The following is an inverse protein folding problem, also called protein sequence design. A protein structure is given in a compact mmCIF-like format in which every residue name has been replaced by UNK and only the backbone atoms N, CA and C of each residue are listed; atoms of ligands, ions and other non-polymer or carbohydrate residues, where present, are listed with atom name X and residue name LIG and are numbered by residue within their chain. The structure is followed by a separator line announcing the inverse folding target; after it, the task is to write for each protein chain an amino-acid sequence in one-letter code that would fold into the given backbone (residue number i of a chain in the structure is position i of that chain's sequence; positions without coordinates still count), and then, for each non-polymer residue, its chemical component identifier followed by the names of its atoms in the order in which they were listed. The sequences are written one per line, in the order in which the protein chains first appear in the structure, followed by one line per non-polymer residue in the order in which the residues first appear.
data_IF_534355905636
#
_entry.id   IF_534355905636
#
_cell.length_a   1.000
_cell.length_b   1.000
_cell.length_c   1.000
_cell.angle_alpha   90.00
_cell.angle_beta   90.00
_cell.angle_gamma   90.00
#
_symmetry.space_group_name_H-M   'P 1'
#
loop_
_entity.id
_entity.type
_entity.pdbx_description
1 polymer ?
#
# COMPACT_ATOMS: atom_id res chain seq x y z
N UNK A 1 11.60 9.62 -13.55
CA UNK A 1 10.72 9.42 -14.99
C UNK A 1 10.62 11.23 -15.29
N UNK A 2 10.91 11.72 -16.32
CA UNK A 2 10.79 12.99 -16.96
C UNK A 2 9.11 13.17 -17.53
N UNK A 3 8.55 14.41 -16.99
CA UNK A 3 7.24 14.61 -17.47
C UNK A 3 6.92 14.57 -18.62
N UNK A 4 7.18 13.61 -19.55
CA UNK A 4 6.95 13.70 -21.06
C UNK A 4 5.48 12.98 -21.29
N UNK A 5 4.66 13.61 -21.82
CA UNK A 5 3.31 13.63 -22.24
C UNK A 5 2.89 12.13 -23.42
N UNK A 6 3.63 12.33 -24.44
CA UNK A 6 3.66 11.20 -24.68
C UNK A 6 4.04 9.85 -24.17
N UNK A 7 5.25 10.04 -23.20
CA UNK A 7 5.55 8.35 -22.05
C UNK A 7 4.27 8.08 -21.30
N UNK A 8 3.35 9.19 -20.94
CA UNK A 8 2.35 8.84 -19.67
C UNK A 8 1.10 8.22 -20.61
N UNK A 9 1.35 8.43 -22.18
CA UNK A 9 -0.02 8.01 -23.08
C UNK A 9 0.50 6.86 -23.43
N UNK A 10 1.88 6.12 -23.53
CA UNK A 10 2.30 4.92 -24.04
C UNK A 10 1.89 3.99 -23.05
N UNK A 11 2.25 4.60 -21.74
CA UNK A 11 2.00 4.00 -20.50
C UNK A 11 0.65 4.18 -19.81
N UNK A 12 0.04 4.78 -20.04
CA UNK A 12 -1.62 4.42 -20.11
C UNK A 12 -2.26 3.24 -21.21
N UNK A 13 -1.95 3.29 -22.31
CA UNK A 13 -1.90 2.20 -23.07
C UNK A 13 -0.98 0.80 -23.13
N UNK A 14 -0.36 1.14 -22.11
CA UNK A 14 0.52 -0.44 -21.79
C UNK A 14 -0.51 -1.04 -20.73
N UNK A 15 -0.64 -0.12 -19.23
CA UNK A 15 -1.23 -0.67 -18.58
C UNK A 15 -2.78 -1.41 -18.73
N UNK A 16 -3.19 -0.91 -19.47
CA UNK A 16 -4.73 -0.94 -20.41
C UNK A 16 -4.74 -2.25 -20.82
N UNK A 17 -3.65 -2.64 -21.62
CA UNK A 17 -3.38 -3.96 -22.23
C UNK A 17 -3.09 -5.00 -21.36
N UNK A 18 -2.08 -4.75 -20.63
CA UNK A 18 -1.72 -5.52 -19.10
C UNK A 18 -2.71 -5.99 -18.52
N UNK A 19 -3.58 -5.08 -18.47
CA UNK A 19 -5.29 -5.73 -17.30
C UNK A 19 -6.08 -6.14 -18.11
N UNK A 20 -6.62 -5.92 -19.80
CA UNK A 20 -6.95 -6.42 -20.10
C UNK A 20 -6.88 -7.97 -20.75
N UNK A 21 -4.88 -8.09 -21.00
CA UNK A 21 -5.20 -9.43 -21.80
C UNK A 21 -3.81 -9.76 -20.96
N UNK A 22 -3.48 -9.96 -20.37
CA UNK A 22 -2.31 -10.02 -19.25
C UNK A 22 -2.70 -11.47 -18.03
N UNK A 23 -4.17 -11.24 -17.65
CA UNK A 23 -4.80 -11.73 -16.41
C UNK A 23 -5.41 -12.96 -16.74
N UNK A 24 -5.95 -13.70 -15.77
CA UNK A 24 -6.78 -15.28 -16.33
C UNK A 24 -8.01 -14.65 -15.67
N UNK A 25 -9.34 -16.16 -15.51
CA UNK A 25 -10.14 -15.48 -14.34
C UNK A 25 -10.03 -16.10 -13.08
N UNK A 26 -8.94 -16.32 -12.76
CA UNK A 26 -8.68 -16.07 -11.26
C UNK A 26 -7.81 -14.65 -11.07
N UNK A 27 -7.58 -13.57 -12.08
CA UNK A 27 -7.69 -12.63 -12.05
C UNK A 27 -5.28 -12.73 -11.30
N UNK A 28 -4.52 -13.83 -12.20
CA UNK A 28 -3.52 -13.36 -12.04
C UNK A 28 -2.69 -13.86 -13.35
N UNK A 29 -1.41 -12.93 -12.72
CA UNK A 29 -1.06 -12.89 -14.29
C UNK A 29 -0.37 -14.76 -14.90
N UNK A 30 -1.32 -14.11 -16.32
CA UNK A 30 -0.41 -15.45 -17.21
C UNK A 30 0.76 -14.93 -18.33
N UNK A 31 1.78 -16.45 -18.80
CA UNK A 31 2.69 -15.98 -19.52
C UNK A 31 2.70 -15.03 -20.69
N UNK A 32 1.22 -15.38 -21.59
CA UNK A 32 0.95 -14.64 -22.96
C UNK A 32 -0.66 -14.39 -22.91
N UNK A 33 -0.42 -13.62 -23.43
CA UNK A 33 -1.66 -12.55 -24.30
C UNK A 33 -2.59 -13.80 -25.52
N UNK A 34 -1.65 -14.11 -26.27
CA UNK A 34 -1.74 -15.21 -27.02
C UNK A 34 -0.29 -15.85 -26.69
N UNK A 35 -1.07 -17.16 -26.62
CA UNK A 35 -0.12 -18.59 -26.45
C UNK A 35 0.71 -18.57 -28.33
N UNK A 36 2.44 -18.34 -28.08
CA UNK A 36 3.13 -18.83 -29.28
C UNK A 36 2.73 -20.06 -29.71
N UNK A 37 2.66 -20.68 -28.64
CA UNK A 37 2.33 -22.50 -28.81
C UNK A 37 1.47 -23.03 -27.70
N UNK A 38 1.09 -24.46 -27.89
CA UNK A 38 0.98 -25.11 -26.95
C UNK A 38 1.72 -25.18 -25.59
N UNK A 39 1.59 -24.41 -24.90
CA UNK A 39 2.13 -24.28 -23.41
C UNK A 39 1.42 -25.17 -22.54
N UNK A 40 2.00 -26.48 -22.08
CA UNK A 40 2.12 -27.75 -20.61
C UNK A 40 1.64 -26.45 -19.32
N UNK A 41 2.01 -25.22 -19.36
CA UNK A 41 1.77 -24.93 -18.09
C UNK A 41 0.96 -23.53 -18.16
N UNK A 42 0.49 -23.24 -16.51
CA UNK A 42 -1.02 -22.53 -17.33
C UNK A 42 -0.31 -20.67 -16.17
N UNK A 43 0.82 -21.46 -15.20
CA UNK A 43 1.34 -20.26 -14.94
C UNK A 43 2.66 -19.94 -14.38
N UNK A 44 3.60 -18.75 -14.24
CA UNK A 44 4.65 -19.01 -13.88
C UNK A 44 5.22 -18.11 -12.49
N UNK A 45 5.68 -18.46 -11.23
CA UNK A 45 6.13 -17.50 -10.17
C UNK A 45 6.53 -16.04 -10.79
N UNK A 46 7.76 -16.86 -11.58
CA UNK A 46 8.29 -15.22 -12.11
C UNK A 46 7.21 -14.35 -12.49
N UNK A 47 5.86 -14.70 -13.12
CA UNK A 47 5.12 -13.43 -13.36
C UNK A 47 4.65 -12.93 -12.99
N UNK A 48 4.52 -13.78 -11.47
CA UNK A 48 3.53 -13.03 -10.98
C UNK A 48 4.65 -12.12 -9.72
N UNK A 49 5.53 -12.17 -9.76
CA UNK A 49 6.95 -11.46 -8.98
C UNK A 49 6.87 -10.31 -9.68
N UNK A 50 6.84 -10.12 -11.17
CA UNK A 50 6.89 -8.86 -11.71
C UNK A 50 5.93 -8.07 -11.93
N UNK A 51 4.77 -9.17 -11.83
CA UNK A 51 3.46 -8.41 -11.62
C UNK A 51 3.17 -7.35 -10.03
N UNK A 52 3.75 -8.04 -9.04
CA UNK A 52 3.96 -7.31 -7.89
C UNK A 52 4.91 -6.03 -7.79
N UNK A 53 5.86 -6.48 -8.76
CA UNK A 53 6.94 -5.02 -8.77
C UNK A 53 6.03 -3.89 -9.59
N UNK A 54 5.54 -4.42 -10.55
CA UNK A 54 5.17 -3.52 -11.24
C UNK A 54 3.55 -2.65 -11.00
N UNK A 55 2.93 -3.77 -10.47
CA UNK A 55 1.99 -2.57 -9.11
C UNK A 55 2.65 -1.45 -8.45
N UNK A 56 3.66 -2.30 -7.86
CA UNK A 56 3.99 -1.42 -6.61
C UNK A 56 4.68 -0.38 -7.51
N UNK A 57 5.04 -0.14 -8.14
CA UNK A 57 5.99 0.70 -9.12
C UNK A 57 5.19 2.16 -9.81
N UNK A 58 3.98 1.76 -9.73
CA UNK A 58 3.30 2.14 -10.65
C UNK A 58 2.04 2.38 -9.83
N UNK A 59 1.52 2.21 -8.96
CA UNK A 59 -0.09 1.97 -8.25
C UNK A 59 -0.41 3.34 -7.86
N UNK A 60 0.28 4.39 -7.83
CA UNK A 60 0.09 5.61 -7.37
C UNK A 60 -0.39 6.59 -8.95
N UNK A 61 -0.26 6.19 -9.49
CA UNK A 61 -0.42 7.06 -10.94
C UNK A 61 -1.79 5.85 -11.41
N UNK A 62 -1.96 4.49 -11.62
CA UNK A 62 -2.78 3.90 -11.88
C UNK A 62 -3.56 3.18 -11.11
N UNK A 63 -4.58 3.37 -10.10
CA UNK A 63 -5.24 3.03 -9.17
C UNK A 63 -5.79 1.62 -8.92
N UNK A 64 -6.18 1.17 -10.82
CA UNK A 64 -5.85 -0.39 -10.46
C UNK A 64 -5.17 -1.29 -10.35
N UNK A 65 -4.21 -1.29 -10.75
CA UNK A 65 -2.79 -1.85 -10.06
C UNK A 65 -2.52 -2.12 -8.64
N UNK A 66 -3.21 -0.77 -7.79
CA UNK A 66 -3.03 -1.30 -6.47
C UNK A 66 -4.79 -2.27 -6.22
N UNK A 67 -5.34 -2.67 -6.77
CA UNK A 67 -6.73 -3.12 -6.42
C UNK A 67 -5.78 -4.58 -6.89
N UNK A 68 -5.62 -4.81 -7.97
CA UNK A 68 -4.65 -6.00 -8.48
C UNK A 68 -3.28 -6.75 -7.56
N UNK A 69 -2.71 -5.49 -7.23
CA UNK A 69 -1.91 -6.08 -5.97
C UNK A 69 -2.72 -6.66 -5.16
N UNK A 70 -3.14 -6.20 -4.65
CA UNK A 70 -3.64 -6.96 -3.29
C UNK A 70 -4.81 -8.30 -3.35
N UNK A 71 -4.97 -8.74 -4.67
CA UNK A 71 -5.57 -10.01 -5.68
C UNK A 71 -3.94 -11.06 -5.23
N UNK A 72 -3.31 -10.40 -6.76
CA UNK A 72 -2.40 -11.25 -6.77
C UNK A 72 -1.16 -11.82 -5.48
N UNK A 73 -1.26 -10.87 -4.46
CA UNK A 73 -0.42 -11.13 -3.13
C UNK A 73 -0.66 -12.11 -2.20
N UNK A 74 -2.39 -11.48 -2.42
CA UNK A 74 -3.64 -12.83 -1.45
C UNK A 74 -3.81 -14.06 -2.15
N UNK A 75 -3.60 -14.09 -3.72
CA UNK A 75 -3.44 -15.48 -4.28
C UNK A 75 -2.42 -16.22 -4.41
N UNK A 76 -0.94 -15.30 -4.23
CA UNK A 76 0.00 -16.31 -3.83
C UNK A 76 0.54 -16.59 -2.29
N UNK A 77 0.01 -16.26 -1.61
CA UNK A 77 0.33 -16.32 0.26
C UNK A 77 -1.18 -17.44 0.27
N UNK A 78 -1.86 -17.37 -0.83
CA UNK A 78 -2.72 -18.87 -0.23
C UNK A 78 -2.27 -20.18 -0.88
N UNK A 79 -2.23 -20.12 -2.30
CA UNK A 79 -1.62 -20.70 -3.43
C UNK A 79 -0.28 -21.97 -3.64
N UNK A 80 0.34 -20.33 -3.61
CA UNK A 80 2.01 -20.84 -4.26
C UNK A 80 2.88 -20.95 -2.99
N UNK A 81 3.04 -20.14 -1.81
CA UNK A 81 3.13 -20.69 -0.93
C UNK A 81 3.47 -22.29 -0.37
N UNK A 82 4.26 -23.64 -0.12
CA UNK A 82 3.97 -24.62 0.59
C UNK A 82 3.90 -24.51 2.20
N UNK A 83 3.78 -25.58 2.76
CA UNK A 83 3.96 -26.01 3.87
C UNK A 83 5.13 -25.68 4.85
N UNK A 84 6.36 -25.79 3.76
CA UNK A 84 7.35 -26.20 4.55
C UNK A 84 7.77 -23.70 3.91
N UNK A 85 7.17 -23.70 3.71
CA UNK A 85 7.59 -21.99 3.40
C UNK A 85 8.06 -21.49 2.29
N UNK A 86 8.83 -22.73 0.93
CA UNK A 86 9.02 -22.85 -0.21
C UNK A 86 8.49 -21.89 -1.01
N UNK A 87 8.49 -21.91 -2.16
CA UNK A 87 7.53 -21.19 -3.05
C UNK A 87 7.40 -22.07 -4.34
N UNK A 88 5.98 -23.11 -4.88
CA UNK A 88 6.11 -23.15 -6.28
C UNK A 88 6.50 -22.53 -7.23
N UNK A 89 7.19 -23.48 -8.32
CA UNK A 89 7.64 -22.62 -9.53
C UNK A 89 6.86 -22.75 -10.64
N UNK A 90 6.04 -23.26 -10.82
CA UNK A 90 4.44 -22.97 -11.73
C UNK A 90 3.17 -23.76 -11.41
N UNK A 91 2.25 -23.31 -12.09
CA UNK A 91 1.16 -23.68 -12.10
C UNK A 91 0.78 -24.73 -13.66
N UNK A 92 0.91 -25.87 -13.38
CA UNK A 92 0.42 -26.77 -14.62
C UNK A 92 -1.10 -26.67 -14.81
N UNK A 93 -1.37 -27.35 -16.18
CA UNK A 93 -2.52 -27.43 -16.27
C UNK A 93 -3.09 -28.50 -15.36
N UNK A 94 -2.24 -29.66 -15.17
CA UNK A 94 -2.78 -30.84 -13.98
C UNK A 94 -1.42 -30.79 -13.33
N UNK A 95 -2.02 -30.11 -11.95
CA UNK A 95 -0.64 -29.61 -10.62
C UNK A 95 0.33 -28.70 -10.71
N UNK A 96 1.17 -29.20 -10.40
CA UNK A 96 2.16 -27.92 -10.05
C UNK A 96 3.35 -28.41 -10.30
N UNK A 97 4.36 -27.85 -10.60
CA UNK A 97 6.24 -28.12 -10.94
C UNK A 97 6.95 -27.05 -9.51
N UNK A 98 7.74 -27.22 -8.84
CA UNK A 98 8.08 -27.06 -7.85
C UNK A 98 9.64 -27.33 -8.14
N UNK A 99 10.30 -27.83 -9.15
CA UNK A 99 11.79 -27.59 -9.73
C UNK A 99 12.07 -26.42 -9.06
N UNK A 100 13.29 -25.86 -8.83
CA UNK A 100 13.53 -24.57 -8.85
C UNK A 100 14.25 -24.66 -10.20
N UNK A 101 13.60 -23.81 -10.87
CA UNK A 101 13.74 -23.48 -12.62
C UNK A 101 15.17 -22.18 -12.38
N UNK A 102 15.80 -22.50 -13.10
CA UNK A 102 17.57 -21.09 -13.24
C UNK A 102 16.77 -19.81 -13.59
N UNK A 103 15.70 -19.69 -13.72
CA UNK A 103 14.99 -17.91 -13.63
C UNK A 103 15.05 -17.64 -12.93
N UNK A 104 15.41 -18.28 -11.54
CA UNK A 104 15.55 -16.84 -10.66
C UNK A 104 14.32 -16.56 -9.65
N UNK A 105 13.43 -17.18 -10.45
CA UNK A 105 11.86 -16.80 -9.78
C UNK A 105 11.41 -16.90 -8.02
N UNK A 106 11.82 -17.41 -7.81
CA UNK A 106 11.84 -17.90 -6.24
C UNK A 106 12.36 -16.51 -5.49
N UNK A 107 13.81 -16.00 -5.95
CA UNK A 107 14.37 -14.84 -5.20
C UNK A 107 13.85 -13.36 -6.05
N UNK A 108 13.20 -13.76 -7.11
CA UNK A 108 12.48 -12.64 -7.67
C UNK A 108 11.33 -12.37 -6.26
N UNK A 109 10.34 -13.47 -6.80
CA UNK A 109 9.24 -12.88 -5.48
C UNK A 109 9.66 -13.17 -4.47
N UNK A 110 10.54 -13.53 -3.66
CA UNK A 110 11.35 -13.04 -2.05
C UNK A 110 11.28 -11.42 -2.39
N UNK A 111 12.64 -11.14 -3.29
CA UNK A 111 12.48 -9.23 -3.59
C UNK A 111 11.31 -8.82 -3.77
N UNK A 112 9.79 -9.04 -4.43
CA UNK A 112 8.89 -8.51 -4.62
C UNK A 112 8.40 -8.10 -3.18
N UNK A 113 8.06 -9.14 -2.81
CA UNK A 113 7.26 -9.64 -1.32
C UNK A 113 8.27 -9.15 -0.29
N UNK A 114 9.28 -8.35 -0.15
CA UNK A 114 10.06 -8.02 0.35
C UNK A 114 10.07 -5.87 0.41
N UNK A 115 9.92 -5.67 -0.90
CA UNK A 115 9.34 -4.82 -1.03
C UNK A 115 8.25 -4.54 -0.43
N UNK A 116 7.43 -5.32 -1.60
CA UNK A 116 5.64 -5.17 -0.83
C UNK A 116 5.74 -4.71 0.76
N UNK A 117 6.12 -5.54 1.30
CA UNK A 117 6.12 -5.44 2.90
C UNK A 117 6.70 -3.77 3.26
N UNK A 118 7.61 -3.49 3.26
CA UNK A 118 8.69 -2.34 3.07
C UNK A 118 7.59 -1.06 2.78
N UNK A 119 7.39 -1.66 1.37
CA UNK A 119 6.03 -0.09 1.35
C UNK A 119 5.07 -0.39 1.99
N UNK A 120 3.92 -1.08 2.40
CA UNK A 120 3.12 -1.29 3.39
C UNK A 120 3.10 -0.77 4.64
N UNK A 121 4.63 -1.35 5.26
CA UNK A 121 5.09 -0.47 6.68
C UNK A 121 5.01 0.72 6.25
N UNK A 122 6.00 1.37 5.88
CA UNK A 122 6.35 2.59 5.71
C UNK A 122 4.65 3.64 5.55
N UNK A 123 4.14 2.72 4.31
CA UNK A 123 2.70 3.63 4.56
C UNK A 123 1.76 3.82 5.97
N UNK A 124 1.59 2.57 7.13
CA UNK A 124 1.59 2.36 8.20
C UNK A 124 2.27 3.49 9.16
N UNK A 125 3.39 3.59 8.99
CA UNK A 125 3.78 4.47 10.04
C UNK A 125 3.71 5.33 9.34
N UNK A 126 3.57 6.08 8.21
CA UNK A 126 3.15 7.78 8.15
C UNK A 126 1.68 8.08 8.20
N UNK A 127 0.84 7.13 8.37
CA UNK A 127 -0.57 7.34 8.61
C UNK A 127 -0.40 7.51 10.49
N UNK A 128 0.12 6.99 11.11
CA UNK A 128 0.13 6.77 12.30
C UNK A 128 1.24 7.82 12.91
N UNK A 129 1.51 8.52 12.42
CA UNK A 129 2.28 10.03 13.01
C UNK A 129 1.15 10.73 12.19
N UNK A 130 0.79 10.79 11.11
CA UNK A 130 -0.46 11.48 11.02
C UNK A 130 -1.36 12.02 11.72
N UNK A 131 -1.68 10.78 12.14
CA UNK A 131 -2.96 10.38 13.88
C UNK A 131 -2.49 11.21 14.66
N UNK A 132 -1.28 10.75 15.02
CA UNK A 132 -0.45 11.30 16.51
C UNK A 132 -0.47 13.04 16.12
N UNK A 133 0.02 13.49 14.95
CA UNK A 133 0.09 15.12 15.04
C UNK A 133 -1.08 15.67 14.76
N UNK A 134 -2.07 15.35 13.86
CA UNK A 134 -3.45 16.01 14.43
C UNK A 134 -4.12 15.93 15.77
N UNK A 135 -4.18 14.29 16.40
CA UNK A 135 -4.08 15.14 17.94
C UNK A 135 -3.51 15.66 18.92
N UNK A 136 -2.52 15.78 18.52
CA UNK A 136 -1.39 16.88 19.28
C UNK A 136 -1.83 18.31 18.64
N UNK A 137 -2.12 18.73 17.42
CA UNK A 137 -2.43 19.76 17.04
C UNK A 137 -3.86 19.85 17.95
N UNK A 138 -4.97 19.13 17.67
CA UNK A 138 -6.42 19.22 18.52
C UNK A 138 -6.58 19.73 20.28
N UNK A 139 -4.77 18.75 20.73
CA UNK A 139 -4.83 19.38 22.26
C UNK A 139 -4.38 20.32 22.39
N UNK A 140 -3.70 20.65 21.38
CA UNK A 140 -3.05 22.12 21.36
C UNK A 140 -4.19 23.68 21.50
N UNK A 141 -4.85 23.55 20.25
CA UNK A 141 -5.93 24.00 20.05
C UNK A 141 -7.49 24.22 21.46
N UNK A 142 -7.72 22.81 21.58
CA UNK A 142 -8.26 22.69 22.92
C UNK A 142 -7.15 23.74 24.64
N UNK A 143 -6.20 23.37 24.78
CA UNK A 143 -5.51 23.92 25.69
C UNK A 143 -5.24 25.62 25.40
N UNK A 144 -5.18 26.16 24.49
CA UNK A 144 -4.93 27.81 23.99
C UNK A 144 -6.71 28.41 23.81
N UNK A 145 -7.38 27.91 23.78
CA UNK A 145 -9.36 28.17 24.18
C UNK A 145 -9.24 28.07 25.87
N UNK A 146 -8.46 27.05 26.85
CA UNK A 146 -8.70 27.41 28.48
C UNK A 146 -7.87 28.29 29.00
N UNK A 147 -7.04 29.19 28.08
CA UNK A 147 -5.93 30.75 28.56
C UNK A 147 -6.61 31.86 28.33
N UNK A 148 -7.39 32.19 29.36
CA UNK A 148 -8.67 33.28 29.39
C UNK A 148 -10.15 33.49 29.86
N UNK A 149 -10.84 33.63 30.53
CA UNK A 149 -10.61 34.95 31.62
C UNK A 149 -10.34 35.04 33.08
N UNK A 150 -9.24 35.59 33.37
CA UNK A 150 -8.92 35.63 35.01
C UNK A 150 -8.23 37.50 35.17
N UNK A 151 -9.09 38.35 34.27
CA UNK A 151 -8.76 39.64 35.36
C UNK A 151 -9.32 40.35 35.06
N UNK A 152 -10.98 40.02 36.14
CA UNK A 152 -11.79 41.07 36.76
C UNK A 152 -11.94 40.61 38.09
N UNK A 153 -11.86 39.96 38.68
CA UNK A 153 -12.22 39.42 39.89
C UNK A 153 -11.54 40.06 41.21
N UNK A 154 -10.21 40.68 40.99
CA UNK A 154 -9.63 41.13 42.16
C UNK A 154 -10.05 42.96 42.28
N UNK A 155 -11.11 43.35 41.50
CA UNK A 155 -11.06 45.22 41.60
C UNK A 155 -12.39 45.17 42.44
N UNK A 156 -13.00 44.42 42.41
CA UNK A 156 -14.42 44.11 43.99
C UNK A 156 -14.20 44.40 45.12
N UNK A 157 -12.76 44.22 45.62
CA UNK A 157 -12.66 43.55 47.06
C UNK A 157 -12.41 44.70 48.12
N UNK A 158 -11.48 45.67 47.08
CA UNK A 158 -10.97 46.85 47.92
C UNK A 158 -12.32 48.14 48.13
N UNK A 159 -13.34 47.79 47.63
CA UNK A 159 -14.21 49.14 47.50
C UNK A 159 -15.23 48.91 48.85
N UNK A 160 -15.38 47.80 49.51
CA UNK A 160 -16.35 47.32 50.75
C UNK A 160 -16.24 47.46 52.30
N UNK A 161 -14.96 47.64 52.56
CA UNK A 161 -14.44 47.54 53.78
C UNK A 161 -13.84 49.21 54.25
N UNK A 162 -14.40 50.14 54.08
CA UNK A 162 -14.09 51.68 54.19
C UNK A 162 -15.38 52.81 54.89
N UNK A 163 -16.37 51.43 54.94
CA UNK A 163 -17.34 51.89 55.57
C UNK A 163 -17.96 51.35 56.82
N UNK A 164 -17.65 51.12 57.68
CA UNK A 164 -18.11 50.50 59.05
C UNK A 164 -16.59 50.76 60.37
N UNK A 165 -16.18 52.40 59.63
CA UNK A 165 -15.73 52.41 61.65
C UNK A 165 -15.64 53.90 61.64
N UNK A 166 -17.55 54.86 62.14
CA UNK A 166 -18.01 55.91 62.81
C UNK A 166 -18.83 55.06 63.51
N UNK A 167 -18.86 54.90 64.89
CA UNK A 167 -19.24 55.00 66.15
C UNK A 167 -18.91 54.27 67.39
#
# INVERSE_FOLDING_TARGET
MTGYEPCKDALSKGIKYYLENLFDEESVPKPFSKAPRLTVYKRELYDCAECINLCLLLRNRFPALGRTLEKVVAHILKSWVKRDGSFRSRKLHLGWDNVPMHRWGQAQMFRALAFYLRETSATEVRWQRSEIGKKAARNKDVSGQRAAPGSQRAEKRYALNQRTEIR
#
